data_IF_814373994761
#
_entry.id   IF_814373994761
#
_cell.length_a   1.000
_cell.length_b   1.000
_cell.length_c   1.000
_cell.angle_alpha   90.00
_cell.angle_beta   90.00
_cell.angle_gamma   90.00
#
_symmetry.space_group_name_H-M   'P 1'
#
loop_
_entity.id
_entity.type
_entity.pdbx_description
1 polymer ?
#
# COMPACT_ATOMS: atom_id res chain seq x y z
N UNK A 1 -68.66 19.68 -22.11
CA UNK A 1 -67.20 20.12 -20.78
C UNK A 1 -66.99 18.86 -20.26
N UNK A 2 -67.27 17.70 -20.28
CA UNK A 2 -66.77 16.57 -20.18
C UNK A 2 -65.20 16.08 -21.18
N UNK A 3 -65.41 16.64 -22.44
CA UNK A 3 -64.17 16.39 -23.34
C UNK A 3 -63.34 17.15 -23.05
N UNK A 4 -63.19 18.53 -22.74
CA UNK A 4 -62.04 19.41 -22.75
C UNK A 4 -61.09 19.06 -21.21
N UNK A 5 -62.06 18.62 -20.22
CA UNK A 5 -61.46 18.47 -19.11
C UNK A 5 -60.65 17.24 -19.54
N UNK A 6 -60.95 15.89 -19.98
CA UNK A 6 -60.21 14.67 -20.38
C UNK A 6 -58.92 15.07 -21.01
N UNK A 7 -59.45 16.14 -22.02
CA UNK A 7 -58.21 16.30 -22.82
C UNK A 7 -56.91 17.21 -22.27
N UNK A 8 -57.10 18.07 -21.17
CA UNK A 8 -56.30 18.84 -19.92
C UNK A 8 -55.40 17.77 -19.21
N UNK A 9 -56.43 16.23 -19.07
CA UNK A 9 -55.65 15.34 -17.79
C UNK A 9 -54.61 14.84 -19.12
N UNK A 10 -54.65 14.57 -19.96
CA UNK A 10 -53.89 14.11 -21.06
C UNK A 10 -52.87 14.64 -21.24
N UNK A 11 -52.76 15.76 -21.17
CA UNK A 11 -51.36 16.89 -21.77
C UNK A 11 -51.11 16.49 -20.27
N UNK A 12 -51.86 16.95 -19.27
CA UNK A 12 -50.76 16.79 -18.18
C UNK A 12 -49.70 15.35 -17.73
N UNK A 13 -50.34 14.17 -18.59
CA UNK A 13 -49.87 12.79 -18.56
C UNK A 13 -48.38 13.06 -19.35
N UNK A 14 -48.76 13.41 -20.62
CA UNK A 14 -47.71 13.34 -21.41
C UNK A 14 -46.66 14.56 -20.88
N UNK A 15 -46.96 15.41 -20.53
CA UNK A 15 -45.99 16.39 -19.68
C UNK A 15 -45.12 15.77 -19.16
N UNK A 16 -45.57 15.03 -17.68
CA UNK A 16 -45.59 14.31 -16.75
C UNK A 16 -44.46 13.13 -17.17
N UNK A 17 -44.90 12.20 -18.42
CA UNK A 17 -44.26 11.22 -18.75
C UNK A 17 -42.40 11.56 -19.61
N UNK A 18 -42.57 13.33 -19.59
CA UNK A 18 -41.54 13.68 -20.61
C UNK A 18 -41.02 14.23 -19.65
N UNK A 19 -41.05 14.32 -18.66
CA UNK A 19 -40.26 15.38 -17.15
C UNK A 19 -39.87 14.19 -16.71
N UNK A 20 -40.47 13.03 -16.74
CA UNK A 20 -39.79 11.12 -15.91
C UNK A 20 -38.63 11.48 -16.75
N UNK A 21 -38.80 11.11 -17.60
CA UNK A 21 -37.64 10.70 -18.91
C UNK A 21 -36.70 11.59 -19.15
N UNK A 22 -36.71 13.12 -18.68
CA UNK A 22 -35.81 14.04 -18.62
C UNK A 22 -34.99 14.11 -17.64
N UNK A 23 -35.60 13.66 -16.50
CA UNK A 23 -35.14 13.28 -15.16
C UNK A 23 -34.40 12.00 -14.67
N UNK A 24 -34.78 11.11 -15.39
CA UNK A 24 -34.20 9.53 -14.99
C UNK A 24 -32.19 9.55 -15.52
N UNK A 25 -31.84 10.36 -15.86
CA UNK A 25 -30.52 10.46 -15.65
C UNK A 25 -29.78 11.12 -14.48
N UNK A 26 -30.57 12.22 -14.18
CA UNK A 26 -30.45 13.07 -13.22
C UNK A 26 -30.37 12.28 -11.57
N UNK A 27 -31.71 11.49 -11.53
CA UNK A 27 -32.13 10.87 -10.28
C UNK A 27 -31.09 9.56 -10.26
N UNK A 28 -30.98 9.08 -11.61
CA UNK A 28 -30.08 7.76 -11.48
C UNK A 28 -28.72 8.22 -11.00
N UNK A 29 -27.97 9.50 -11.33
CA UNK A 29 -26.90 10.08 -10.92
C UNK A 29 -27.20 10.38 -8.91
N UNK A 30 -28.03 10.87 -8.86
CA UNK A 30 -28.16 11.38 -7.26
C UNK A 30 -28.06 9.60 -6.82
N UNK A 31 -28.71 8.76 -7.28
CA UNK A 31 -28.85 7.56 -6.54
C UNK A 31 -27.30 6.76 -6.15
N UNK A 32 -26.88 7.08 -7.29
CA UNK A 32 -25.33 6.22 -7.60
C UNK A 32 -24.33 6.88 -6.25
N UNK A 33 -25.06 8.76 -6.41
CA UNK A 33 -23.85 9.38 -5.11
C UNK A 33 -24.35 8.78 -4.03
N UNK A 34 -25.46 8.65 -3.66
CA UNK A 34 -26.09 8.36 -2.51
C UNK A 34 -25.74 7.08 -2.24
N UNK A 35 -25.47 6.42 -2.78
CA UNK A 35 -25.23 4.72 -2.32
C UNK A 35 -23.95 4.34 -2.54
N UNK A 36 -23.14 5.52 -2.87
CA UNK A 36 -21.71 5.22 -3.14
C UNK A 36 -21.22 6.06 -1.78
N UNK A 37 -21.70 6.96 -1.22
CA UNK A 37 -21.37 7.39 0.12
C UNK A 37 -21.86 6.31 1.22
N UNK A 38 -23.03 5.79 1.10
CA UNK A 38 -23.07 4.29 2.33
C UNK A 38 -22.54 3.81 2.35
N UNK A 39 -22.03 3.00 1.41
CA UNK A 39 -21.28 2.34 1.12
C UNK A 39 -20.00 2.54 1.75
N UNK A 40 -19.48 3.61 1.40
CA UNK A 40 -17.94 3.98 2.12
C UNK A 40 -18.22 4.36 3.47
N UNK A 41 -19.45 4.88 3.99
CA UNK A 41 -19.88 4.52 6.06
C UNK A 41 -19.67 3.25 6.26
N UNK A 42 -21.02 2.22 5.46
CA UNK A 42 -20.71 1.24 6.45
C UNK A 42 -18.82 0.06 6.31
N UNK A 43 -18.28 0.74 4.79
CA UNK A 43 -16.58 0.00 4.37
C UNK A 43 -16.09 0.83 6.13
N UNK A 44 -15.76 1.46 6.40
CA UNK A 44 -15.40 2.77 7.50
C UNK A 44 -15.63 1.88 9.02
N UNK A 45 -16.94 1.33 9.12
CA UNK A 45 -17.56 0.23 10.13
C UNK A 45 -16.99 -0.78 9.96
N UNK A 46 -17.08 -1.19 8.97
CA UNK A 46 -16.19 -3.01 9.22
C UNK A 46 -15.20 -3.08 9.43
N UNK A 47 -15.41 -4.07 10.23
CA UNK A 47 -13.41 -4.64 10.71
C UNK A 47 -12.75 -5.77 9.71
N UNK A 48 -13.33 -6.12 8.92
CA UNK A 48 -12.43 -6.67 7.60
C UNK A 48 -13.09 -6.72 6.48
N UNK A 49 -12.59 -6.53 5.41
CA UNK A 49 -13.37 -6.53 4.34
C UNK A 49 -13.94 -4.82 3.41
N UNK A 50 -14.58 -4.89 2.25
CA UNK A 50 -14.75 -3.88 1.88
C UNK A 50 -16.59 -3.71 1.23
N UNK A 51 -17.25 -2.93 1.06
CA UNK A 51 -18.63 -2.51 0.23
C UNK A 51 -18.59 -1.86 -0.48
N UNK A 52 -18.53 -2.21 -1.80
CA UNK A 52 -18.43 -1.10 -2.91
C UNK A 52 -19.86 -0.69 -3.63
N UNK A 53 -19.96 -0.35 -4.84
CA UNK A 53 -21.10 -0.09 -5.48
C UNK A 53 -20.39 0.07 -6.82
N UNK A 54 -20.73 -1.04 -8.03
CA UNK A 54 -20.67 -0.61 -9.26
C UNK A 54 -21.73 -0.65 -10.42
N UNK A 55 -21.42 -0.42 -11.38
CA UNK A 55 -22.60 -0.33 -12.46
C UNK A 55 -21.99 -1.09 -13.57
N UNK A 56 -23.13 -2.37 -13.62
CA UNK A 56 -23.20 -3.65 -14.41
C UNK A 56 -24.30 -3.30 -15.62
N UNK A 57 -23.65 -2.47 -16.38
CA UNK A 57 -24.61 -2.12 -17.77
C UNK A 57 -25.61 -0.45 -17.34
N UNK A 58 -27.04 -1.48 -17.07
CA UNK A 58 -28.19 -1.03 -16.66
C UNK A 58 -28.32 -0.70 -15.05
N UNK A 59 -27.97 -1.63 -14.59
CA UNK A 59 -28.11 -2.02 -13.20
C UNK A 59 -27.05 -1.75 -11.90
N UNK A 60 -27.14 -1.56 -10.46
CA UNK A 60 -26.18 -1.21 -9.49
C UNK A 60 -26.17 -2.78 -8.56
N UNK A 61 -25.06 -2.79 -9.11
CA UNK A 61 -24.50 -4.14 -8.19
C UNK A 61 -23.61 -3.66 -6.43
N UNK A 62 -23.81 -4.48 -5.64
CA UNK A 62 -23.24 -4.49 -4.32
C UNK A 62 -21.82 -5.15 -4.46
N UNK A 63 -20.67 -4.55 -4.44
CA UNK A 63 -19.35 -5.73 -4.24
C UNK A 63 -18.93 -5.43 -2.83
N UNK A 64 -19.22 -7.01 -2.29
CA UNK A 64 -18.54 -6.96 -1.27
C UNK A 64 -17.38 -8.04 -1.37
N UNK A 65 -15.85 -7.06 -0.91
CA UNK A 65 -14.65 -7.73 -0.66
C UNK A 65 -14.95 -8.21 0.25
N UNK A 66 -14.18 -9.60 0.43
CA UNK A 66 -13.72 -10.24 1.78
C UNK A 66 -12.12 -10.34 2.06
N UNK A 67 -11.49 -10.36 2.70
CA UNK A 67 -10.07 -10.21 2.96
C UNK A 67 -9.71 -12.02 2.36
N UNK A 68 -9.21 -12.20 0.84
CA UNK A 68 -8.89 -13.90 0.67
C UNK A 68 -7.52 -14.14 1.59
N UNK A 69 -7.50 -15.09 2.41
CA UNK A 69 -6.16 -15.75 2.59
C UNK A 69 -5.17 -15.61 1.60
N UNK A 70 -4.12 -14.62 1.83
CA UNK A 70 -3.42 -14.89 0.49
C UNK A 70 -2.49 -15.91 0.43
N UNK A 71 -2.51 -17.16 -0.13
CA UNK A 71 -1.64 -17.91 -1.21
C UNK A 71 -1.01 -17.37 -2.05
N UNK A 72 0.76 -17.65 -1.85
CA UNK A 72 1.99 -17.08 -1.94
C UNK A 72 1.71 -17.45 -3.44
N UNK A 73 1.44 -16.30 -4.53
CA UNK A 73 1.21 -16.69 -6.27
C UNK A 73 2.62 -15.78 -6.72
N UNK A 74 3.49 -16.47 -6.80
CA UNK A 74 4.66 -16.36 -7.44
C UNK A 74 4.57 -15.48 -8.77
N UNK A 75 4.76 -14.53 -9.00
CA UNK A 75 4.97 -13.66 -10.74
C UNK A 75 5.71 -12.70 -10.68
N UNK A 76 6.62 -12.27 -11.98
CA UNK A 76 7.58 -11.00 -12.09
C UNK A 76 6.73 -9.79 -12.82
N UNK A 77 7.54 -9.05 -12.57
CA UNK A 77 7.60 -7.20 -12.40
C UNK A 77 6.92 -6.48 -13.44
N UNK A 78 5.72 -6.12 -12.90
CA UNK A 78 5.40 -4.05 -14.58
C UNK A 78 4.94 -3.61 -13.23
N UNK A 79 4.94 -1.79 -13.62
CA UNK A 79 5.48 -1.06 -12.79
C UNK A 79 3.98 -0.17 -12.48
N UNK A 80 4.20 0.37 -11.29
CA UNK A 80 3.11 1.26 -10.62
C UNK A 80 1.33 0.39 -10.65
N UNK A 81 1.05 1.18 -8.99
CA UNK A 81 0.96 1.91 -8.28
C UNK A 81 0.27 0.81 -7.30
N UNK A 82 0.15 1.79 -6.10
CA UNK A 82 -0.78 1.70 -4.68
C UNK A 82 -0.76 0.17 -4.05
N UNK A 83 -0.40 0.09 -2.82
CA UNK A 83 -1.04 -0.01 -1.45
C UNK A 83 -1.29 0.35 -0.44
N UNK A 84 -2.13 1.14 -0.01
CA UNK A 84 -1.94 1.90 1.04
C UNK A 84 -2.75 2.00 2.35
N UNK A 85 -2.28 -0.24 2.24
CA UNK A 85 -2.49 -0.50 3.62
C UNK A 85 -1.42 -1.12 4.48
N UNK A 86 0.04 -1.01 4.04
CA UNK A 86 1.13 -1.60 4.69
C UNK A 86 1.78 0.46 5.70
N UNK A 87 0.93 0.75 6.74
CA UNK A 87 1.26 1.66 7.01
C UNK A 87 2.64 2.14 7.80
N UNK A 88 3.65 1.34 7.62
CA UNK A 88 4.95 1.20 8.54
C UNK A 88 6.35 0.37 7.41
N UNK A 89 6.04 -0.09 6.90
CA UNK A 89 7.17 -0.72 5.69
C UNK A 89 7.57 -0.32 4.46
N UNK A 90 8.62 0.58 4.73
CA UNK A 90 9.37 0.79 3.70
C UNK A 90 9.95 -0.49 2.97
N UNK A 91 9.82 -0.04 1.59
CA UNK A 91 10.60 -0.64 0.81
C UNK A 91 12.06 -0.53 0.47
N UNK A 92 13.16 -1.38 0.54
CA UNK A 92 14.62 -0.59 0.13
C UNK A 92 15.30 -1.57 -1.23
N UNK A 93 15.52 -1.38 -1.77
CA UNK A 93 16.37 -1.70 -3.49
C UNK A 93 18.00 -1.54 -2.74
N UNK A 94 18.63 -3.05 -2.68
CA UNK A 94 19.97 -3.28 -2.24
C UNK A 94 20.62 -3.80 -3.68
N UNK A 95 22.01 -3.24 -3.89
CA UNK A 95 22.73 -3.50 -4.89
C UNK A 95 24.02 -4.11 -3.90
N UNK A 96 24.42 -5.65 -4.13
CA UNK A 96 25.13 -5.60 -3.30
C UNK A 96 26.55 -6.13 -4.10
N UNK A 97 27.77 -6.36 -3.94
CA UNK A 97 28.77 -6.75 -4.69
C UNK A 97 28.23 -8.94 -4.02
N UNK A 98 28.38 -9.37 -5.37
CA UNK A 98 28.70 -11.22 -5.61
C UNK A 98 29.37 -11.97 -4.40
N UNK A 99 30.07 -11.11 -3.50
CA UNK A 99 30.69 -11.87 -2.74
C UNK A 99 29.88 -11.76 -0.93
N UNK A 100 29.49 -10.54 -0.96
CA UNK A 100 28.38 -9.88 0.19
C UNK A 100 27.67 -10.83 -0.23
N UNK A 101 26.63 -10.95 -1.05
CA UNK A 101 25.13 -11.53 -1.17
C UNK A 101 25.74 -12.95 -0.92
N UNK A 102 26.63 -13.82 -1.41
CA UNK A 102 26.75 -15.56 -1.16
C UNK A 102 27.17 -15.71 -0.19
N UNK A 103 27.68 -15.06 0.86
CA UNK A 103 28.12 -15.29 2.12
C UNK A 103 26.65 -14.84 3.28
N UNK A 104 26.23 -14.23 2.57
CA UNK A 104 24.89 -13.57 3.45
C UNK A 104 23.93 -14.66 3.20
N UNK A 105 23.53 -15.37 2.08
CA UNK A 105 23.01 -16.94 1.79
C UNK A 105 23.44 -17.99 3.16
N UNK A 106 24.58 -18.04 2.65
CA UNK A 106 25.37 -19.11 3.78
C UNK A 106 24.94 -19.14 4.95
N UNK A 107 24.90 -17.66 5.51
CA UNK A 107 24.47 -17.62 6.88
C UNK A 107 23.25 -17.90 7.32
N UNK A 108 22.19 -16.85 5.85
CA UNK A 108 20.89 -17.66 5.93
C UNK A 108 20.47 -19.09 5.89
N UNK A 109 21.09 -19.46 5.15
CA UNK A 109 20.90 -20.98 4.96
C UNK A 109 20.90 -21.88 6.45
N UNK A 110 22.09 -21.19 7.41
CA UNK A 110 23.06 -22.14 8.53
C UNK A 110 21.87 -21.90 9.89
N UNK A 111 21.25 -20.65 9.71
CA UNK A 111 20.09 -20.18 10.27
C UNK A 111 18.62 -20.89 9.78
N UNK A 112 18.38 -21.80 8.95
CA UNK A 112 17.30 -21.83 8.82
C UNK A 112 16.51 -21.48 8.58
N UNK A 113 17.00 -20.17 7.65
CA UNK A 113 16.01 -18.76 6.98
C UNK A 113 15.60 -18.56 5.70
N UNK A 114 14.94 -17.61 4.84
CA UNK A 114 15.23 -16.65 3.69
C UNK A 114 16.57 -15.65 3.87
N UNK A 115 16.99 -15.24 3.12
CA UNK A 115 18.03 -14.15 2.79
C UNK A 115 17.26 -13.02 3.16
N UNK A 116 15.99 -12.77 3.06
CA UNK A 116 14.91 -11.69 3.41
C UNK A 116 14.51 -11.37 4.75
N UNK A 117 14.45 -12.56 5.22
CA UNK A 117 14.01 -13.06 6.74
C UNK A 117 15.44 -12.59 7.50
N UNK A 118 16.45 -13.22 6.87
CA UNK A 118 17.89 -12.92 8.32
C UNK A 118 18.51 -11.72 7.75
N UNK A 119 18.39 -10.76 6.60
CA UNK A 119 18.58 -9.61 6.40
C UNK A 119 17.80 -8.49 7.28
N UNK A 120 16.46 -8.91 7.51
CA UNK A 120 15.70 -7.96 7.81
C UNK A 120 15.88 -7.85 9.91
N UNK A 121 16.28 -9.69 9.94
CA UNK A 121 16.56 -9.63 11.70
C UNK A 121 18.10 -9.08 11.80
N UNK A 122 18.85 -8.80 11.24
CA UNK A 122 20.14 -8.19 11.35
C UNK A 122 19.95 -6.91 11.31
N UNK A 123 19.45 -6.20 10.12
CA UNK A 123 19.07 -4.85 10.55
C UNK A 123 18.13 -4.78 11.49
N UNK A 124 17.09 -5.28 11.83
CA UNK A 124 16.53 -5.10 13.78
C UNK A 124 17.77 -5.02 14.56
N UNK A 125 18.51 -6.19 14.38
CA UNK A 125 19.41 -6.42 15.66
C UNK A 125 20.19 -4.65 15.41
N UNK A 126 20.70 -4.40 14.06
CA UNK A 126 21.61 -3.22 14.32
C UNK A 126 21.23 -1.97 14.67
N UNK A 127 19.79 -1.67 14.81
CA UNK A 127 19.21 -0.92 15.18
C UNK A 127 18.39 -0.89 16.61
N UNK A 128 18.53 -1.86 17.22
CA UNK A 128 18.25 -2.04 18.63
C UNK A 128 19.66 -1.31 19.16
N UNK A 129 19.63 -0.36 20.02
CA UNK A 129 20.74 0.86 20.51
C UNK A 129 21.50 -0.33 21.26
N UNK A 130 22.54 -0.45 20.69
CA UNK A 130 23.87 -1.42 21.70
C UNK A 130 24.33 -3.18 20.80
N UNK A 131 23.36 -3.59 19.87
CA UNK A 131 24.05 -4.49 18.95
C UNK A 131 25.47 -4.47 18.30
N UNK A 132 25.85 -3.90 17.99
CA UNK A 132 27.09 -3.89 16.82
C UNK A 132 27.58 -2.56 16.59
N UNK A 133 28.66 -2.80 17.40
CA UNK A 133 30.13 -2.01 17.55
C UNK A 133 30.51 -2.84 15.49
N UNK A 134 30.11 -1.57 15.05
CA UNK A 134 30.97 -2.09 13.10
C UNK A 134 32.47 -1.62 13.80
N UNK A 135 33.28 -2.14 14.27
CA UNK A 135 34.75 -1.72 14.09
C UNK A 135 35.15 -1.64 12.27
N UNK A 136 34.64 -0.71 11.49
CA UNK A 136 34.73 -0.69 10.05
C UNK A 136 36.79 0.20 10.58
N UNK A 137 37.53 -1.05 9.96
CA UNK A 137 39.01 -0.99 10.36
C UNK A 137 38.94 -0.02 8.77
N UNK A 138 38.85 0.68 8.95
CA UNK A 138 39.43 1.99 7.59
C UNK A 138 40.83 2.13 7.06
N UNK A 139 41.82 1.28 7.98
CA UNK A 139 43.35 1.41 7.83
C UNK A 139 43.89 0.94 6.59
N UNK A 140 42.71 0.28 5.58
CA UNK A 140 43.07 -0.85 4.63
C UNK A 140 42.40 -0.39 3.23
N UNK A 141 41.88 0.52 3.10
CA UNK A 141 41.91 1.51 1.89
C UNK A 141 43.10 2.07 1.53
N UNK A 142 43.53 1.44 -0.11
CA UNK A 142 45.13 1.92 -1.02
C UNK A 142 44.17 3.60 -1.57
N UNK A 143 43.81 4.46 -0.66
CA UNK A 143 43.61 5.98 -1.53
C UNK A 143 45.18 6.59 -1.61
N UNK A 144 45.74 6.27 -2.60
CA UNK A 144 47.12 6.75 -3.51
C UNK A 144 46.52 8.61 -3.42
N UNK A 145 47.34 9.29 -2.25
CA UNK A 145 47.96 10.51 -2.63
C UNK A 145 47.25 11.86 -2.20
N UNK A 146 47.78 12.23 -0.77
CA UNK A 146 47.88 13.52 -0.60
C UNK A 146 48.39 13.34 1.11
N UNK A 147 49.51 14.13 1.14
CA UNK A 147 49.43 14.93 2.48
C UNK A 147 50.66 14.03 3.41
N UNK A 148 51.77 14.53 4.14
CA UNK A 148 52.13 13.60 5.48
C UNK A 148 51.44 14.45 7.01
N UNK A 149 51.98 13.19 8.04
CA UNK A 149 51.82 13.77 9.36
C UNK A 149 50.43 13.49 9.62
N UNK A 150 50.47 12.61 11.38
CA UNK A 150 49.33 12.76 12.20
C UNK A 150 49.48 11.47 12.90
N UNK A 151 50.19 11.36 13.94
CA UNK A 151 50.34 9.90 14.66
C UNK A 151 48.79 9.40 15.16
N UNK A 152 48.59 8.13 15.22
CA UNK A 152 47.75 7.77 15.84
C UNK A 152 48.10 7.78 17.75
N UNK A 153 46.58 8.57 18.52
CA UNK A 153 46.48 8.51 19.98
C UNK A 153 45.21 7.40 20.14
N UNK A 154 45.29 6.76 20.31
CA UNK A 154 44.19 5.79 20.94
C UNK A 154 42.97 6.72 22.33
N UNK A 155 42.06 6.81 21.90
CA UNK A 155 40.58 7.21 22.62
C UNK A 155 40.44 6.04 23.09
N UNK A 156 40.03 5.94 24.70
CA UNK A 156 39.92 4.71 25.88
C UNK A 156 38.63 5.07 25.57
N UNK A 157 37.58 4.08 25.35
CA UNK A 157 35.87 3.37 26.11
C UNK A 157 35.83 3.86 26.87
N UNK A 158 34.53 4.69 27.23
CA UNK A 158 34.03 4.99 28.75
C UNK A 158 32.46 4.53 28.88
N UNK A 159 31.70 3.23 29.48
CA UNK A 159 30.72 3.24 29.17
C UNK A 159 29.57 4.10 30.37
N UNK A 160 28.14 3.92 30.08
CA UNK A 160 27.75 4.42 31.32
C UNK A 160 26.43 4.55 30.55
N UNK A 161 25.29 4.17 31.24
CA UNK A 161 23.86 3.70 30.77
C UNK A 161 23.00 4.33 31.69
N UNK A 162 22.08 5.20 31.01
CA UNK A 162 20.81 5.64 31.88
C UNK A 162 19.50 4.64 31.28
#
# INVERSE_FOLDING_TARGET
>A
MAQSAAAGNEQIRDAAERLALALDPSMRLALMEALSQAAAEITTEMRSGSVDVRLAGRELEFVVAHPMPAEEAVAAPGPSVEDEDDAATARITLRLPESVKAKAEELATKHGSSLNTWIVNVLRGATREGAINIDIDLSSLPLDGFGPGGKSRGAKRMTGWV
#
